data_IF_531760059766
#
_entry.id   IF_531760059766
#
_cell.length_a   1.000
_cell.length_b   1.000
_cell.length_c   1.000
_cell.angle_alpha   90.00
_cell.angle_beta   90.00
_cell.angle_gamma   90.00
#
_symmetry.space_group_name_H-M   'P 1'
#
loop_
_entity.id
_entity.type
_entity.pdbx_description
1 polymer ?
#
# COMPACT_ATOMS: atom_id res chain seq x y z
N UNK A 1 0.06 58.65 6.57
CA UNK A 1 0.13 57.72 7.41
C UNK A 1 -0.75 56.06 7.19
N UNK A 2 -2.06 56.44 7.94
CA UNK A 2 -3.05 55.45 7.86
C UNK A 2 -2.96 55.03 6.38
N UNK A 3 -3.72 55.46 5.46
CA UNK A 3 -3.73 54.86 4.20
C UNK A 3 -3.09 54.08 3.90
N UNK A 4 -1.83 54.52 3.95
CA UNK A 4 -0.48 53.26 3.67
C UNK A 4 -0.56 52.27 4.02
N UNK A 5 -0.63 52.05 5.10
CA UNK A 5 -0.32 50.92 6.14
C UNK A 5 -2.15 50.30 6.21
N UNK A 6 -3.04 50.65 5.42
CA UNK A 6 -4.07 49.61 5.16
C UNK A 6 -3.86 48.88 4.27
N UNK A 7 -3.27 49.90 3.31
CA UNK A 7 -2.94 49.67 1.59
C UNK A 7 -1.58 48.55 1.86
N UNK A 8 -1.18 48.90 2.45
CA UNK A 8 0.03 47.39 2.73
C UNK A 8 -0.36 45.96 3.68
N UNK A 9 -1.53 46.50 4.71
CA UNK A 9 -2.17 45.07 4.91
C UNK A 9 -3.17 44.79 4.12
N UNK A 10 -3.91 45.06 3.14
CA UNK A 10 -4.68 44.40 2.31
C UNK A 10 -3.91 43.61 1.17
N UNK A 11 -2.65 43.70 0.61
CA UNK A 11 -1.87 43.44 -0.15
C UNK A 11 -1.48 42.39 0.30
N UNK A 12 -0.78 42.22 1.73
CA UNK A 12 -0.31 41.53 2.57
C UNK A 12 -1.22 39.97 2.77
N UNK A 13 -2.34 40.16 2.72
CA UNK A 13 -3.65 39.35 3.10
C UNK A 13 -3.94 38.34 1.67
N UNK A 14 -3.84 39.75 0.79
CA UNK A 14 -3.90 39.11 -0.29
C UNK A 14 -2.92 38.11 -1.07
N UNK A 15 -1.76 38.60 -0.75
CA UNK A 15 -0.74 37.40 -1.25
C UNK A 15 -0.63 36.40 -0.32
N UNK A 16 -0.97 36.40 0.94
CA UNK A 16 -1.03 35.27 2.09
C UNK A 16 -2.33 34.41 1.64
N UNK A 17 -3.62 34.94 1.45
CA UNK A 17 -4.43 34.00 0.80
C UNK A 17 -3.86 32.88 -0.05
N UNK A 18 -3.15 33.32 -1.17
CA UNK A 18 -3.22 32.95 -2.36
C UNK A 18 -1.78 31.75 -2.21
N UNK A 19 -0.89 31.61 -1.04
CA UNK A 19 -0.13 30.60 -0.82
C UNK A 19 -0.36 29.41 0.18
N UNK A 20 -1.91 29.82 0.18
CA UNK A 20 -2.79 28.43 1.12
C UNK A 20 -3.68 27.52 -0.19
N UNK A 21 -3.92 27.92 -1.20
CA UNK A 21 -4.29 27.14 -2.31
C UNK A 21 -3.34 26.25 -2.48
N UNK A 22 -2.60 25.15 -1.94
CA UNK A 22 -2.11 24.49 -2.12
C UNK A 22 -2.82 23.03 -2.82
N UNK A 23 -2.57 22.66 -4.10
CA UNK A 23 -3.78 22.22 -4.35
C UNK A 23 -3.67 20.75 -3.61
N UNK A 24 -5.20 20.45 -3.22
CA UNK A 24 -5.52 19.46 -2.75
C UNK A 24 -6.04 18.26 -3.73
N UNK A 25 -5.66 17.90 -4.41
CA UNK A 25 -5.46 16.91 -5.81
C UNK A 25 -5.46 16.00 -4.92
N UNK A 26 -5.91 15.43 -4.13
CA UNK A 26 -6.83 14.19 -2.70
C UNK A 26 -7.06 13.17 -4.35
N UNK A 27 -6.30 12.73 -4.54
CA UNK A 27 -6.58 11.76 -5.78
C UNK A 27 -6.78 10.66 -4.44
N UNK A 28 -8.44 10.13 -5.13
CA UNK A 28 -9.42 9.53 -4.56
C UNK A 28 -8.33 7.90 -4.78
N UNK A 29 -8.08 7.55 -3.25
CA UNK A 29 -7.39 6.45 -3.73
C UNK A 29 -8.57 5.22 -3.94
N UNK A 30 -8.44 4.12 -4.87
CA UNK A 30 -9.29 3.22 -5.18
C UNK A 30 -9.62 2.32 -4.46
N UNK A 31 -10.71 2.05 -3.37
CA UNK A 31 -10.40 0.86 -2.42
C UNK A 31 -10.93 -0.69 -3.23
N UNK A 32 -10.28 -1.47 -3.01
CA UNK A 32 -10.19 -2.26 -3.45
C UNK A 32 -11.59 -3.39 -3.24
N UNK A 33 -11.59 -4.19 -4.52
CA UNK A 33 -12.85 -5.39 -3.82
C UNK A 33 -12.57 -6.10 -3.61
N UNK A 34 -13.71 -7.50 -2.81
CA UNK A 34 -13.49 -7.79 -2.10
C UNK A 34 -13.16 -9.32 -2.19
N UNK A 35 -11.94 -9.54 -1.82
CA UNK A 35 -11.00 -11.19 -2.89
C UNK A 35 -11.93 -12.37 -3.47
N UNK A 36 -12.12 -12.74 -4.23
CA UNK A 36 -12.49 -14.06 -4.84
C UNK A 36 -11.18 -15.14 -4.50
N UNK A 37 -11.29 -16.20 -3.70
CA UNK A 37 -10.12 -17.16 -3.50
C UNK A 37 -10.87 -18.38 -3.54
N UNK A 38 -9.49 -19.68 -3.20
CA UNK A 38 -10.17 -21.11 -3.57
C UNK A 38 -9.09 -21.46 -2.33
N UNK A 39 -9.59 -22.71 -1.41
CA UNK A 39 -8.33 -23.61 -0.78
C UNK A 39 -8.27 -24.79 -1.23
N UNK A 40 -7.41 -25.26 -1.15
CA UNK A 40 -6.62 -26.53 -1.55
C UNK A 40 -5.78 -27.00 -0.76
N UNK A 41 -5.82 -28.53 -0.31
CA UNK A 41 -4.03 -29.09 0.45
C UNK A 41 -3.79 -29.93 -0.96
N UNK A 42 -2.31 -29.22 -0.51
CA UNK A 42 -1.39 -29.79 -1.92
C UNK A 42 -0.50 -30.82 -0.97
N UNK A 43 -0.33 -31.85 -1.37
CA UNK A 43 0.86 -32.78 -1.26
C UNK A 43 2.20 -32.40 -1.83
N UNK A 44 3.14 -31.95 -1.79
CA UNK A 44 4.61 -31.98 -2.47
C UNK A 44 6.12 -32.32 -1.38
N UNK A 45 5.07 -33.69 -1.02
CA UNK A 45 6.28 -34.23 -0.08
C UNK A 45 7.32 -35.39 -1.09
N UNK A 46 8.24 -35.39 -0.77
CA UNK A 46 9.24 -36.37 -1.71
C UNK A 46 10.14 -37.26 -0.70
N UNK A 47 10.87 -37.90 -1.78
CA UNK A 47 12.08 -39.17 -0.90
C UNK A 47 13.31 -38.64 -1.13
N UNK A 48 14.38 -38.36 -0.26
CA UNK A 48 15.73 -38.39 -0.50
C UNK A 48 16.33 -39.29 -0.54
N UNK A 49 16.91 -39.77 -1.51
CA UNK A 49 17.85 -41.10 -1.67
C UNK A 49 19.12 -41.16 -1.13
N UNK A 50 19.00 -42.28 -0.72
CA UNK A 50 20.06 -42.79 0.10
C UNK A 50 21.26 -42.61 -0.75
N UNK A 51 22.43 -41.75 -0.13
CA UNK A 51 23.78 -41.37 -0.58
C UNK A 51 24.88 -41.66 0.12
N UNK A 52 25.73 -41.89 -0.85
CA UNK A 52 27.36 -42.66 -0.24
C UNK A 52 28.76 -41.23 -0.24
N UNK A 53 29.43 -41.63 0.37
CA UNK A 53 30.53 -40.22 0.36
C UNK A 53 31.76 -41.38 0.47
N UNK A 54 32.73 -41.34 -0.25
CA UNK A 54 34.47 -41.89 0.79
C UNK A 54 35.03 -40.69 1.60
N UNK A 55 35.35 -41.37 2.67
CA UNK A 55 36.45 -40.87 3.92
C UNK A 55 37.57 -40.95 3.01
N UNK A 56 38.07 -39.40 2.71
CA UNK A 56 39.56 -39.08 1.88
C UNK A 56 40.57 -39.66 2.75
N UNK A 57 40.66 -40.10 3.66
CA UNK A 57 41.69 -40.29 4.72
C UNK A 57 41.50 -41.85 5.18
N UNK A 58 40.82 -42.42 5.53
CA UNK A 58 40.37 -43.66 5.36
C UNK A 58 40.16 -44.83 4.48
N UNK A 59 39.42 -44.04 3.15
CA UNK A 59 38.85 -45.22 2.38
C UNK A 59 37.46 -45.68 2.40
N UNK A 60 37.03 -45.62 3.59
CA UNK A 60 35.63 -46.24 4.05
C UNK A 60 34.74 -45.37 3.63
N UNK A 61 33.53 -46.20 3.25
CA UNK A 61 32.33 -45.78 2.69
C UNK A 61 31.34 -44.97 3.74
N UNK A 62 30.85 -43.84 3.80
CA UNK A 62 30.01 -43.59 5.07
C UNK A 62 29.06 -43.33 4.05
N UNK A 63 27.61 -44.01 4.86
CA UNK A 63 26.26 -43.97 4.01
C UNK A 63 25.63 -42.66 4.78
N UNK A 64 24.80 -42.10 3.73
CA UNK A 64 23.74 -41.15 4.42
C UNK A 64 22.70 -41.19 4.12
N UNK A 65 21.54 -42.20 5.38
CA UNK A 65 20.74 -42.86 4.96
C UNK A 65 19.70 -41.51 4.17
N UNK A 66 18.67 -42.13 3.02
CA UNK A 66 17.65 -41.49 2.59
C UNK A 66 16.42 -41.34 3.57
N UNK A 67 15.60 -40.66 3.12
CA UNK A 67 14.56 -39.98 4.07
C UNK A 67 13.52 -39.67 3.40
N UNK A 68 12.40 -39.75 4.04
CA UNK A 68 10.78 -39.07 3.37
C UNK A 68 10.80 -37.94 3.98
N UNK A 69 10.78 -37.01 3.04
CA UNK A 69 10.21 -35.48 3.60
C UNK A 69 8.89 -35.25 3.29
N UNK A 70 8.10 -35.15 4.36
CA UNK A 70 6.33 -34.95 3.97
C UNK A 70 6.73 -33.12 4.04
N UNK A 71 6.32 -32.53 2.91
CA UNK A 71 5.68 -31.19 2.78
C UNK A 71 4.49 -31.32 2.13
N UNK A 72 3.09 -30.84 3.33
CA UNK A 72 2.13 -30.81 2.69
C UNK A 72 1.62 -29.84 2.98
N UNK A 73 1.20 -28.44 2.46
CA UNK A 73 0.93 -27.55 2.86
C UNK A 73 -0.59 -27.07 1.94
N UNK A 74 -0.98 -25.97 2.55
CA UNK A 74 -2.37 -25.56 2.53
C UNK A 74 -2.69 -24.60 1.67
N UNK A 75 -2.24 -24.60 0.34
CA UNK A 75 -2.77 -23.13 -0.93
C UNK A 75 -4.04 -22.40 -1.28
N UNK A 76 -3.99 -20.83 -0.86
CA UNK A 76 -4.92 -19.93 -1.16
C UNK A 76 -4.78 -19.56 -2.14
N UNK A 77 -5.51 -20.02 -3.46
CA UNK A 77 -4.84 -19.12 -4.51
C UNK A 77 -6.42 -18.56 -5.03
N UNK A 78 -5.90 -16.77 -4.79
CA UNK A 78 -6.71 -15.37 -4.42
C UNK A 78 -6.45 -15.30 -6.51
N UNK A 79 -7.81 -14.68 -6.85
CA UNK A 79 -7.75 -14.14 -8.50
C UNK A 79 -7.89 -12.56 -8.24
N UNK A 80 -6.29 -12.18 -8.90
CA UNK A 80 -6.08 -11.00 -8.66
C UNK A 80 -7.04 -10.05 -9.46
N UNK A 81 -7.55 -9.17 -9.20
CA UNK A 81 -8.12 -7.91 -9.50
C UNK A 81 -7.22 -6.41 -10.01
N UNK A 82 -7.58 -6.06 -11.15
CA UNK A 82 -7.33 -4.90 -11.95
C UNK A 82 -6.75 -3.89 -10.70
N UNK A 83 -5.50 -3.67 -10.90
CA UNK A 83 -5.13 -2.64 -9.76
C UNK A 83 -3.78 -1.94 -10.75
N UNK A 84 -3.89 -0.40 -10.59
CA UNK A 84 -2.90 0.89 -11.90
C UNK A 84 -2.04 1.05 -10.31
N UNK A 85 -0.57 0.79 -10.16
CA UNK A 85 0.30 1.10 -9.75
C UNK A 85 -0.13 3.50 -9.60
N UNK A 86 -0.43 3.86 -8.49
CA UNK A 86 0.12 5.35 -8.42
C UNK A 86 1.21 5.49 -7.31
N UNK A 87 1.97 6.95 -7.54
CA UNK A 87 2.70 7.47 -6.09
C UNK A 87 2.25 7.93 -5.23
N UNK A 88 2.56 7.78 -4.16
CA UNK A 88 1.70 8.27 -3.01
C UNK A 88 2.91 8.83 -2.26
N UNK A 89 3.32 10.26 -1.51
CA UNK A 89 4.50 10.38 -0.75
C UNK A 89 5.48 10.01 -1.21
N UNK A 90 6.02 10.10 -2.81
CA UNK A 90 7.45 9.60 -3.12
C UNK A 90 7.42 7.70 -3.53
N UNK A 91 5.85 7.28 -2.75
CA UNK A 91 5.71 6.05 -3.00
C UNK A 91 5.57 5.12 -3.89
N UNK A 92 5.75 4.19 -4.47
CA UNK A 92 5.00 3.17 -5.93
C UNK A 92 4.01 2.43 -4.59
N UNK A 93 2.44 2.46 -4.55
CA UNK A 93 1.58 1.86 -4.28
C UNK A 93 1.05 0.69 -5.15
N UNK A 94 1.01 -0.63 -3.95
CA UNK A 94 0.70 -1.66 -4.76
C UNK A 94 -0.80 -2.26 -3.99
N UNK A 95 -1.36 -3.85 -4.65
CA UNK A 95 -2.33 -3.90 -4.33
C UNK A 95 -1.33 -5.13 -3.40
N UNK A 96 -2.04 -5.87 -2.45
CA UNK A 96 -1.19 -6.96 -1.75
C UNK A 96 -2.84 -7.47 -1.08
N UNK A 97 -2.50 -8.99 -0.47
CA UNK A 97 -3.57 -9.44 0.25
C UNK A 97 -3.11 -10.00 1.73
N UNK A 98 -4.38 -9.58 2.34
CA UNK A 98 -4.37 -9.85 3.96
C UNK A 98 -4.93 -11.38 4.30
N UNK A 99 -4.21 -12.53 4.45
CA UNK A 99 -5.11 -13.76 4.77
C UNK A 99 -4.83 -14.12 6.54
N UNK A 100 -6.08 -14.26 7.20
CA UNK A 100 -6.05 -14.68 8.06
C UNK A 100 -7.10 -16.47 7.80
N UNK A 101 -6.36 -17.36 9.07
CA UNK A 101 -6.76 -18.36 9.21
C UNK A 101 -7.31 -18.88 10.69
N UNK A 102 -8.25 -19.64 11.04
CA UNK A 102 -8.99 -20.17 11.82
C UNK A 102 -8.76 -21.69 12.24
N UNK A 103 -8.15 -22.15 13.49
CA UNK A 103 -7.89 -23.66 13.32
C UNK A 103 -8.42 -23.87 14.84
N UNK A 104 -9.71 -24.62 14.92
CA UNK A 104 -10.43 -25.02 15.57
C UNK A 104 -11.17 -23.94 17.27
N UNK A 105 -10.04 -22.54 16.87
CA UNK A 105 -10.40 -21.52 17.73
C UNK A 105 -11.11 -20.80 17.32
N UNK A 106 -11.70 -19.33 18.62
CA UNK A 106 -12.62 -18.28 18.06
C UNK A 106 -11.53 -17.37 17.68
N UNK A 107 -10.48 -17.20 18.48
CA UNK A 107 -9.96 -15.98 17.31
C UNK A 107 -9.04 -16.41 16.19
N UNK A 108 -9.19 -15.86 15.14
CA UNK A 108 -8.43 -15.60 13.83
C UNK A 108 -7.25 -15.30 14.21
N UNK A 109 -6.07 -16.08 13.05
CA UNK A 109 -4.34 -15.91 13.49
C UNK A 109 -4.17 -14.15 13.19
N UNK A 110 -4.19 -13.13 13.63
CA UNK A 110 -3.36 -11.82 13.64
C UNK A 110 -2.11 -12.05 12.89
N UNK A 111 -2.74 -12.31 11.16
CA UNK A 111 -2.02 -12.61 9.90
C UNK A 111 -0.82 -13.51 10.41
N UNK A 112 -0.71 -14.57 9.30
CA UNK A 112 -0.58 -15.49 9.53
C UNK A 112 0.78 -16.24 9.42
N UNK A 113 1.63 -14.51 9.27
CA UNK A 113 3.20 -13.85 9.93
C UNK A 113 3.38 -12.98 10.54
N UNK A 114 3.32 -13.65 11.51
CA UNK A 114 3.53 -12.48 13.21
C UNK A 114 4.57 -12.89 13.75
N UNK A 115 5.96 -12.14 13.75
CA UNK A 115 6.72 -11.97 15.02
C UNK A 115 7.87 -11.25 14.76
N UNK A 116 8.25 -10.51 13.51
CA UNK A 116 9.21 -9.48 13.07
C UNK A 116 8.66 -8.39 12.02
N UNK A 117 8.48 -7.16 12.78
CA UNK A 117 8.32 -5.66 12.06
C UNK A 117 7.64 -5.28 10.84
N UNK A 118 7.26 -6.35 9.85
CA UNK A 118 6.87 -6.46 8.91
C UNK A 118 5.96 -6.98 8.26
N UNK A 119 4.33 -6.78 8.90
CA UNK A 119 2.71 -7.10 9.35
C UNK A 119 2.15 -7.72 7.96
N UNK A 120 2.61 -7.27 6.90
CA UNK A 120 2.04 -6.87 6.27
C UNK A 120 1.77 -7.52 4.25
N UNK A 121 0.47 -8.13 4.23
CA UNK A 121 0.11 -8.77 3.05
C UNK A 121 0.70 -9.26 2.03
N UNK A 122 -0.27 -10.33 1.56
CA UNK A 122 0.95 -10.77 0.11
C UNK A 122 1.32 -10.17 -0.70
N UNK A 123 2.10 -9.13 -1.21
CA UNK A 123 1.47 -8.77 -2.91
C UNK A 123 0.93 -9.37 -3.66
N UNK A 124 0.54 -8.83 -4.19
CA UNK A 124 -0.06 -9.59 -5.76
C UNK A 124 0.61 -9.76 -6.69
N UNK A 125 0.33 -10.86 -6.73
CA UNK A 125 1.25 -11.41 -8.23
C UNK A 125 1.09 -10.48 -9.61
N UNK A 126 1.90 -10.79 -10.58
CA UNK A 126 1.40 -10.04 -12.10
C UNK A 126 0.57 -11.32 -12.66
N UNK A 127 0.29 -12.19 -12.11
CA UNK A 127 -0.35 -13.76 -12.97
C UNK A 127 -1.82 -13.40 -12.48
N UNK A 128 -2.63 -13.94 -13.18
CA UNK A 128 -4.38 -13.97 -13.08
C UNK A 128 -4.20 -14.24 -11.67
N UNK A 129 -3.72 -15.18 -10.46
CA UNK A 129 -4.03 -15.55 -9.57
C UNK A 129 -2.74 -15.45 -8.63
N UNK A 130 -2.96 -14.80 -7.23
CA UNK A 130 -1.51 -15.06 -6.12
C UNK A 130 -2.02 -16.05 -5.63
N UNK A 131 -0.59 -17.46 -5.21
CA UNK A 131 -0.79 -18.12 -4.73
C UNK A 131 0.07 -17.89 -3.19
N UNK A 132 -1.36 -18.39 -2.13
CA UNK A 132 -0.67 -17.92 -0.47
C UNK A 132 -0.38 -19.37 -0.08
N UNK A 133 1.05 -20.07 0.25
CA UNK A 133 1.25 -21.27 0.65
C UNK A 133 1.44 -21.15 2.18
N UNK A 134 0.76 -21.95 2.61
CA UNK A 134 0.76 -22.53 4.28
C UNK A 134 1.95 -23.81 4.81
N UNK A 135 2.65 -23.76 5.40
CA UNK A 135 3.20 -25.08 5.16
C UNK A 135 2.97 -26.46 6.82
N UNK A 136 2.41 -27.08 6.50
CA UNK A 136 1.14 -27.97 7.99
C UNK A 136 2.57 -28.62 8.20
N UNK A 137 2.43 -28.35 10.03
CA UNK A 137 3.37 -28.90 10.70
C UNK A 137 4.78 -28.16 11.15
N UNK A 138 4.64 -26.64 10.53
CA UNK A 138 5.60 -25.90 11.14
C UNK A 138 5.35 -24.59 11.04
N UNK A 139 6.11 -24.02 12.17
CA UNK A 139 5.44 -22.48 12.23
C UNK A 139 4.20 -22.44 13.66
N UNK A 140 4.14 -23.43 14.51
CA UNK A 140 2.61 -23.50 15.28
C UNK A 140 1.75 -24.21 14.34
N UNK A 141 1.21 -24.59 13.25
CA UNK A 141 0.44 -24.88 12.54
C UNK A 141 0.19 -26.89 12.43
N UNK A 142 0.61 -27.17 13.83
CA UNK A 142 0.41 -28.61 14.16
C UNK A 142 -1.45 -29.40 14.01
N UNK A 143 -1.73 -29.24 12.21
CA UNK A 143 -2.88 -29.87 12.59
C UNK A 143 -2.65 -31.24 11.96
N UNK A 144 -3.82 -31.99 12.78
CA UNK A 144 -4.22 -33.41 12.44
C UNK A 144 -5.23 -33.37 11.74
N UNK A 145 -4.85 -35.10 10.94
CA UNK A 145 -5.65 -35.11 10.29
C UNK A 145 -7.25 -35.25 10.68
N UNK A 146 -8.71 -34.05 10.22
CA UNK A 146 -9.68 -34.44 10.07
C UNK A 146 -10.20 -32.63 10.41
N UNK A 147 -8.58 -31.99 11.04
CA UNK A 147 -8.62 -30.70 11.51
C UNK A 147 -9.26 -30.10 10.17
N UNK A 148 -10.33 -28.89 10.98
CA UNK A 148 -11.03 -27.95 9.92
C UNK A 148 -10.06 -26.23 10.20
N UNK A 149 -9.85 -26.17 9.15
CA UNK A 149 -9.59 -24.35 9.00
C UNK A 149 -9.96 -23.83 8.27
N UNK A 150 -10.49 -22.36 8.97
CA UNK A 150 -11.35 -22.08 8.23
C UNK A 150 -10.27 -20.28 7.54
N UNK A 151 -10.20 -19.75 6.68
CA UNK A 151 -9.77 -18.55 5.68
C UNK A 151 -10.73 -18.06 5.36
N UNK A 152 -10.01 -16.83 5.50
CA UNK A 152 -10.27 -15.31 5.15
C UNK A 152 -9.42 -14.50 4.42
N UNK A 153 -9.45 -13.46 3.21
CA UNK A 153 -8.46 -12.91 2.70
C UNK A 153 -9.60 -11.74 2.49
N UNK A 154 -8.49 -10.57 2.48
CA UNK A 154 -8.77 -9.30 2.12
C UNK A 154 -7.78 -8.61 1.81
N UNK A 155 -8.41 -7.58 0.36
CA UNK A 155 -7.77 -6.98 -0.46
C UNK A 155 -7.07 -5.66 -0.01
N UNK A 156 -6.07 -5.32 0.21
CA UNK A 156 -5.39 -3.76 0.79
C UNK A 156 -4.28 -3.39 -0.38
N UNK A 157 -4.55 -2.09 -0.75
CA UNK A 157 -3.98 -1.03 -1.15
C UNK A 157 -2.63 -0.14 -0.17
N UNK A 158 -1.09 -0.38 -0.07
CA UNK A 158 -0.33 0.42 0.08
C UNK A 158 0.65 0.97 -0.32
N UNK A 159 1.99 0.88 0.81
CA UNK A 159 3.34 0.81 -0.07
C UNK A 159 4.40 0.08 1.03
N UNK A 160 5.42 -0.50 0.89
CA UNK A 160 6.01 -0.91 2.41
C UNK A 160 7.44 0.73 1.88
N UNK A 161 7.80 1.29 3.10
CA UNK A 161 9.19 2.01 3.14
C UNK A 161 9.71 1.70 3.88
N UNK A 162 11.27 1.82 4.02
CA UNK A 162 12.31 1.91 4.61
C UNK A 162 12.27 2.45 6.05
N UNK A 163 12.29 1.74 6.76
CA UNK A 163 12.43 2.49 8.36
C UNK A 163 13.71 3.10 8.62
N UNK A 164 14.45 3.81 9.06
CA UNK A 164 15.56 4.17 9.54
C UNK A 164 15.87 4.51 10.96
N UNK A 165 16.87 4.19 11.41
CA UNK A 165 17.16 4.03 12.63
C UNK A 165 17.46 5.65 13.19
N UNK A 166 17.23 6.37 14.37
CA UNK A 166 17.52 7.66 14.69
C UNK A 166 18.92 7.91 15.01
N UNK A 167 19.57 6.74 15.00
CA UNK A 167 20.80 6.75 15.11
C UNK A 167 21.68 7.33 14.20
N UNK A 168 21.68 7.72 13.11
CA UNK A 168 22.21 8.36 11.74
C UNK A 168 23.09 7.20 10.79
N UNK A 169 22.67 5.52 10.89
CA UNK A 169 23.33 4.75 10.36
C UNK A 169 22.27 4.49 8.79
N UNK A 170 23.73 3.90 7.77
CA UNK A 170 23.12 4.36 6.61
C UNK A 170 22.14 2.87 5.97
N UNK A 171 21.51 2.02 7.69
CA UNK A 171 21.14 0.90 7.55
C UNK A 171 19.99 1.14 8.05
N UNK A 172 18.89 0.12 7.28
CA UNK A 172 17.67 0.44 7.65
C UNK A 172 17.24 -0.80 8.54
N UNK A 173 16.35 -0.35 9.34
CA UNK A 173 16.08 -1.58 10.79
C UNK A 173 14.93 -2.39 9.88
N UNK A 174 14.53 -1.97 8.93
CA UNK A 174 13.10 -3.17 8.81
C UNK A 174 12.26 -2.20 7.44
N UNK A 175 11.42 -2.39 6.92
CA UNK A 175 9.99 -2.05 6.24
C UNK A 175 8.82 -2.14 7.13
N UNK A 176 7.96 -1.23 6.83
CA UNK A 176 6.71 -0.94 7.31
C UNK A 176 5.83 -0.48 6.46
N UNK A 177 4.74 -0.88 6.72
CA UNK A 177 3.85 -0.78 5.42
C UNK A 177 2.64 0.13 5.97
N UNK A 178 2.50 1.44 4.96
CA UNK A 178 1.22 2.23 4.67
C UNK A 178 0.00 1.76 3.99
N UNK A 179 -0.73 1.26 4.75
CA UNK A 179 -2.21 1.12 4.70
C UNK A 179 -2.95 2.21 4.20
N UNK A 180 -3.06 2.22 2.76
CA UNK A 180 -3.67 3.57 2.10
C UNK A 180 -5.41 2.89 1.82
N UNK A 181 -5.87 1.60 2.04
CA UNK A 181 -7.49 1.42 1.32
C UNK A 181 -7.28 -0.08 1.59
N UNK A 182 -8.73 -0.48 2.35
CA UNK A 182 -8.98 -2.09 2.19
C UNK A 182 -10.35 -2.43 1.80
N UNK A 183 -10.22 -3.74 1.30
CA UNK A 183 -11.55 -4.05 1.09
C UNK A 183 -12.52 -4.56 2.05
N UNK A 184 -13.96 -5.02 2.31
CA UNK A 184 -14.31 -5.73 3.44
C UNK A 184 -13.28 -7.36 3.28
N UNK A 185 -13.42 -8.24 3.98
CA UNK A 185 -13.47 -9.74 4.57
C UNK A 185 -14.31 -10.20 3.33
N UNK A 186 -13.32 -11.41 2.75
CA UNK A 186 -14.11 -12.42 1.76
C UNK A 186 -14.72 -13.11 2.36
N UNK A 187 -15.86 -14.01 1.87
CA UNK A 187 -16.50 -15.18 2.72
C UNK A 187 -15.59 -16.05 2.92
N UNK A 188 -16.05 -16.74 4.13
CA UNK A 188 -14.99 -17.89 5.07
C UNK A 188 -15.30 -19.11 4.09
N UNK A 189 -13.86 -19.88 3.67
CA UNK A 189 -13.81 -20.88 2.89
C UNK A 189 -13.22 -22.19 4.66
N UNK A 190 -13.45 -23.10 4.44
CA UNK A 190 -13.59 -24.28 5.29
C UNK A 190 -12.57 -25.23 4.67
N UNK A 191 -11.31 -25.60 4.85
CA UNK A 191 -10.70 -26.81 4.72
C UNK A 191 -11.07 -27.61 5.62
N UNK A 192 -10.65 -28.92 5.36
CA UNK A 192 -10.55 -30.57 6.56
C UNK A 192 -9.33 -31.01 6.09
N UNK A 193 -8.31 -31.39 6.89
CA UNK A 193 -6.97 -31.58 6.61
C UNK A 193 -7.19 -33.19 6.55
N UNK A 194 -6.33 -33.70 5.59
CA UNK A 194 -5.89 -35.43 5.62
C UNK A 194 -7.43 -35.60 4.52
N UNK A 195 -8.20 -35.02 4.00
CA UNK A 195 -9.15 -35.71 3.18
C UNK A 195 -8.86 -35.22 2.05
N UNK A 196 -8.61 -36.23 1.16
CA UNK A 196 -8.11 -36.53 -0.28
C UNK A 196 -9.23 -36.46 -1.51
N UNK A 197 -10.79 -36.01 -1.00
CA UNK A 197 -11.32 -35.85 -1.50
C UNK A 197 -11.76 -34.51 -2.81
N UNK A 198 -12.09 -34.17 -3.65
CA UNK A 198 -12.15 -33.31 -4.38
C UNK A 198 -12.98 -31.96 -3.42
N UNK A 199 -12.10 -31.11 -2.98
CA UNK A 199 -12.84 -29.97 -2.32
C UNK A 199 -13.71 -29.69 -3.01
N UNK A 200 -15.08 -29.72 -2.24
CA UNK A 200 -16.42 -29.32 -3.06
C UNK A 200 -16.62 -28.22 -3.04
N UNK A 201 -16.06 -27.59 -3.66
CA UNK A 201 -16.39 -25.83 -4.03
C UNK A 201 -17.62 -25.43 -3.30
N UNK A 202 -17.53 -24.88 -2.09
CA UNK A 202 -18.76 -23.93 -1.51
C UNK A 202 -19.53 -23.48 -2.92
N UNK A 203 -21.50 -24.25 -2.48
CA UNK A 203 -22.15 -23.87 -2.73
C UNK A 203 -21.73 -21.87 -3.55
N UNK A 204 -21.95 -21.74 -4.80
CA UNK A 204 -21.56 -20.57 -4.78
C UNK A 204 -22.02 -19.29 -3.80
N UNK A 205 -21.67 -18.52 -3.08
CA UNK A 205 -21.88 -18.20 -2.25
C UNK A 205 -23.31 -17.23 -2.64
N UNK A 206 -24.61 -17.40 -2.16
CA UNK A 206 -25.67 -16.73 -2.80
C UNK A 206 -25.17 -15.25 -2.77
N UNK A 207 -25.75 -14.69 -4.57
CA UNK A 207 -25.24 -14.19 -4.69
C UNK A 207 -25.38 -12.62 -4.18
N UNK A 208 -24.24 -12.59 -3.18
CA UNK A 208 -24.45 -11.19 -2.55
C UNK A 208 -24.24 -10.49 -3.58
N UNK A 209 -25.29 -9.92 -3.75
CA UNK A 209 -25.39 -8.48 -4.63
C UNK A 209 -24.34 -7.66 -4.00
N UNK A 210 -23.16 -7.69 -4.29
CA UNK A 210 -22.21 -6.66 -4.95
C UNK A 210 -23.20 -5.77 -5.82
N UNK A 211 -24.13 -4.94 -5.09
CA UNK A 211 -24.56 -3.48 -5.31
C UNK A 211 -22.56 -3.31 -6.05
N UNK A 212 -22.65 -3.22 -7.07
CA UNK A 212 -21.62 -3.34 -8.34
C UNK A 212 -21.38 -1.88 -7.81
N UNK A 213 -20.56 -1.26 -7.66
CA UNK A 213 -20.66 0.02 -7.01
C UNK A 213 -20.94 0.70 -7.91
N UNK A 214 -22.25 1.60 -7.79
CA UNK A 214 -23.09 2.10 -8.61
C UNK A 214 -21.88 3.43 -8.88
N UNK A 215 -20.77 2.96 -10.08
CA UNK A 215 -20.90 3.44 -11.14
C UNK A 215 -21.98 4.48 -11.62
N UNK A 216 -22.65 5.38 -10.52
CA UNK A 216 -23.06 6.64 -11.06
C UNK A 216 -21.93 6.50 -11.95
N UNK A 217 -22.44 6.11 -13.62
CA UNK A 217 -21.67 5.98 -14.94
C UNK A 217 -22.03 8.32 -14.83
N UNK A 218 -20.96 8.73 -14.08
CA UNK A 218 -21.14 10.04 -14.40
C UNK A 218 -22.34 10.58 -15.12
N UNK A 219 -23.15 11.00 -15.61
CA UNK A 219 -23.25 11.84 -16.13
C UNK A 219 -22.94 13.13 -16.30
N UNK A 220 -21.71 12.86 -16.20
CA UNK A 220 -20.85 14.06 -16.67
C UNK A 220 -20.88 14.47 -18.04
N UNK A 221 -21.64 14.81 -18.70
CA UNK A 221 -21.24 15.90 -19.58
C UNK A 221 -19.62 15.99 -19.86
N UNK A 222 -18.77 15.10 -20.51
CA UNK A 222 -17.47 15.44 -20.38
C UNK A 222 -17.14 17.13 -20.07
N UNK A 223 -17.07 17.22 -18.51
CA UNK A 223 -16.77 18.57 -17.91
C UNK A 223 -14.88 18.07 -17.49
N UNK A 224 -14.63 18.05 -19.43
CA UNK A 224 -12.75 18.20 -18.89
C UNK A 224 -12.66 18.07 -17.75
N UNK A 225 -11.87 17.15 -16.89
CA UNK A 225 -11.23 17.46 -15.98
C UNK A 225 -9.67 18.53 -16.36
N UNK A 226 -9.98 19.29 -15.85
CA UNK A 226 -9.12 20.40 -16.76
C UNK A 226 -7.57 19.88 -16.18
N UNK A 227 -6.88 18.86 -16.54
CA UNK A 227 -5.76 18.45 -15.84
C UNK A 227 -4.79 20.29 -15.57
N UNK A 228 -5.13 20.72 -14.60
CA UNK A 228 -4.66 21.37 -13.87
C UNK A 228 -3.47 21.11 -13.73
N UNK A 229 -2.63 20.67 -14.78
CA UNK A 229 -1.13 21.35 -15.05
C UNK A 229 -1.06 22.63 -14.48
N UNK A 230 -0.49 22.80 -13.64
CA UNK A 230 -0.52 24.53 -12.69
C UNK A 230 0.07 25.12 -13.20
N UNK A 231 -0.94 25.81 -14.48
CA UNK A 231 -0.63 26.64 -15.71
C UNK A 231 -2.09 27.33 -15.49
N UNK A 232 -2.26 28.19 -14.54
CA UNK A 232 -3.58 29.19 -14.31
C UNK A 232 -3.31 30.28 -15.45
N UNK A 233 -2.42 30.76 -15.91
CA UNK A 233 -2.04 31.72 -17.24
C UNK A 233 -1.14 31.07 -18.47
N UNK A 234 -0.67 30.17 -18.52
CA UNK A 234 0.69 29.44 -19.06
C UNK A 234 1.66 29.52 -18.72
N UNK A 235 1.85 29.95 -17.56
CA UNK A 235 3.16 30.38 -16.40
C UNK A 235 3.41 28.91 -15.86
N UNK A 236 4.34 28.73 -15.81
CA UNK A 236 5.28 27.55 -14.57
C UNK A 236 4.57 28.54 -13.50
N UNK A 237 4.85 27.55 -12.32
CA UNK A 237 5.35 28.05 -10.89
C UNK A 237 6.34 29.14 -10.84
N UNK A 238 7.58 28.77 -11.04
CA UNK A 238 8.68 29.44 -11.16
C UNK A 238 8.27 30.95 -11.80
N UNK A 239 7.74 31.24 -12.81
CA UNK A 239 7.27 32.30 -13.30
C UNK A 239 6.70 33.09 -13.05
N UNK A 240 5.22 32.73 -11.75
CA UNK A 240 4.39 33.48 -11.21
C UNK A 240 5.05 33.58 -9.60
N UNK A 241 5.81 32.68 -9.56
CA UNK A 241 6.67 33.18 -7.85
C UNK A 241 7.59 34.63 -8.46
N UNK A 242 8.52 34.49 -9.40
CA UNK A 242 9.12 35.77 -10.40
C UNK A 242 8.54 37.06 -10.37
N UNK A 243 7.15 37.01 -11.18
CA UNK A 243 6.35 37.76 -11.39
C UNK A 243 5.67 38.57 -9.84
N UNK A 244 5.23 37.85 -8.90
CA UNK A 244 4.80 38.30 -7.80
C UNK A 244 5.97 39.40 -7.16
N UNK A 245 7.11 38.02 -7.26
CA UNK A 245 8.47 38.76 -6.09
C UNK A 245 9.04 40.11 -7.26
N UNK A 246 8.39 40.54 -8.65
CA UNK A 246 8.97 41.99 -9.17
C UNK A 246 8.09 42.65 -8.82
N UNK A 247 6.61 42.43 -8.54
CA UNK A 247 5.17 42.94 -8.53
C UNK A 247 5.74 43.97 -6.77
N UNK A 248 6.10 42.66 -5.72
CA UNK A 248 6.40 43.20 -4.04
C UNK A 248 7.75 43.79 -4.36
N UNK A 249 8.71 43.77 -5.10
CA UNK A 249 9.66 44.86 -5.13
C UNK A 249 9.31 46.51 -5.42
N UNK A 250 8.09 46.19 -6.66
CA UNK A 250 7.93 47.55 -7.00
C UNK A 250 7.42 48.44 -6.12
N UNK A 251 6.48 47.60 -5.96
CA UNK A 251 5.70 48.13 -4.21
C UNK A 251 6.67 49.21 -3.11
N UNK A 252 7.27 48.01 -3.04
CA UNK A 252 8.10 48.61 -1.77
C UNK A 252 9.22 49.43 -2.31
N UNK A 253 9.37 49.95 -3.92
CA UNK A 253 10.34 51.12 -3.97
C UNK A 253 9.68 52.29 -4.22
N UNK A 254 8.23 52.12 -4.52
CA UNK A 254 7.15 52.99 -4.50
C UNK A 254 7.14 53.55 -3.30
N UNK A 255 6.90 52.85 -2.16
CA UNK A 255 6.90 53.30 -0.64
C UNK A 255 7.85 53.64 -0.36
N UNK A 256 8.93 53.15 -0.46
CA UNK A 256 10.31 54.34 -0.04
C UNK A 256 10.25 56.07 -0.74
N UNK A 257 10.24 55.89 -1.98
CA UNK A 257 9.95 57.12 -2.81
C UNK A 257 8.94 57.95 -2.13
N UNK A 258 7.95 57.45 -2.28
CA UNK A 258 6.61 58.32 -1.18
C UNK A 258 7.31 58.90 0.21
N UNK A 259 7.48 57.85 0.93
CA UNK A 259 8.17 58.25 2.49
C UNK A 259 9.33 59.23 2.30
N UNK A 260 9.96 58.91 1.36
CA UNK A 260 11.47 59.77 1.01
C UNK A 260 10.96 61.12 0.92
N UNK A 261 9.76 61.40 -0.35
CA UNK A 261 9.83 62.81 -0.76
C UNK A 261 8.55 63.51 0.18
N UNK A 262 7.73 62.77 1.49
CA UNK A 262 7.42 62.88 2.85
C UNK A 262 8.24 63.97 4.04
N UNK A 263 9.66 62.99 4.26
CA UNK A 263 10.70 63.37 4.70
C UNK A 263 11.27 64.05 4.50
N UNK A 264 11.09 64.64 3.45
CA UNK A 264 12.40 66.12 2.41
C UNK A 264 11.50 67.00 2.72
N UNK A 265 10.19 66.92 2.58
CA UNK A 265 9.18 67.96 2.65
C UNK A 265 9.27 68.62 4.32
N UNK A 266 9.06 67.94 5.13
CA UNK A 266 9.05 68.06 6.87
C UNK A 266 10.46 68.34 6.77
N UNK A 267 11.43 68.56 6.56
CA UNK A 267 12.87 69.65 6.56
C UNK A 267 13.36 70.86 6.36
N UNK A 268 12.27 71.58 5.55
CA UNK A 268 12.14 72.40 5.06
C UNK A 268 11.24 73.63 5.61
N UNK A 269 10.34 73.05 6.46
CA UNK A 269 9.16 73.77 7.32
C UNK A 269 9.69 73.43 8.63
#
# INVERSE_FOLDING_TARGET
MHKVLSFVLVVVLAVSSVLWSISASAQAISTPSVPQFTVKQVDRSYDVPTTYSKNQYTGETITYPGYHVQNKTIDVLIKNQPFTPSTVEGNTTGLFYNVQAKINSENWSNSLYSDSHNKYAFAASTSEYTIVSFIIGSDGWYLSDGSQVDIRVQAVTGYSYYVWSLGGGPIPIGTQFRLLAASDWSNIQTITIGYNGTNTTPPASSTQTSSAPTTALPTENPTAIPTQTGVLLGLDWQTIAIVVLVVVVGVLAVGMIVLWREMTHKRDV
#
